data_IF_730590460846
#
_entry.id   IF_730590460846
#
_cell.length_a   1.000
_cell.length_b   1.000
_cell.length_c   1.000
_cell.angle_alpha   90.00
_cell.angle_beta   90.00
_cell.angle_gamma   90.00
#
_symmetry.space_group_name_H-M   'P 1'
#
loop_
_entity.id
_entity.type
_entity.pdbx_description
1 polymer ?
#
# COMPACT_ATOMS: atom_id res chain seq x y z
N UNK A 1 -15.58 -27.20 -1.54
CA UNK A 1 -14.10 -26.29 -2.29
C UNK A 1 -14.16 -24.85 -2.71
N UNK A 2 -15.35 -24.90 -3.93
CA UNK A 2 -15.62 -23.20 -4.22
C UNK A 2 -16.04 -22.49 -3.14
N UNK A 3 -17.23 -22.82 -1.87
CA UNK A 3 -17.20 -21.90 -0.47
C UNK A 3 -16.08 -21.77 -0.31
N UNK A 4 -14.72 -22.12 0.12
CA UNK A 4 -14.06 -21.62 0.51
C UNK A 4 -12.70 -20.60 -0.17
N UNK A 5 -12.98 -20.99 -1.18
CA UNK A 5 -11.90 -19.86 -2.16
C UNK A 5 -12.82 -18.26 -2.60
N UNK A 6 -13.88 -18.68 -2.24
CA UNK A 6 -14.79 -17.39 -2.41
C UNK A 6 -14.56 -16.62 -1.42
N UNK A 7 -15.08 -17.26 0.35
CA UNK A 7 -15.04 -16.60 1.54
C UNK A 7 -13.65 -16.03 1.36
N UNK A 8 -12.48 -16.71 1.04
CA UNK A 8 -11.37 -16.15 1.05
C UNK A 8 -10.75 -15.29 0.28
N UNK A 9 -11.21 -14.65 -1.31
CA UNK A 9 -11.66 -13.81 -1.77
C UNK A 9 -12.22 -12.72 -0.97
N UNK A 10 -13.55 -12.72 -0.86
CA UNK A 10 -14.06 -11.81 -0.26
C UNK A 10 -13.28 -11.59 1.01
N UNK A 11 -12.63 -12.04 2.12
CA UNK A 11 -11.89 -11.85 3.08
C UNK A 11 -10.87 -10.64 2.71
N UNK A 12 -9.74 -11.55 1.93
CA UNK A 12 -8.98 -10.26 0.64
C UNK A 12 -9.41 -9.00 0.42
N UNK A 13 -10.83 -8.79 -0.55
CA UNK A 13 -11.72 -7.64 -1.30
C UNK A 13 -11.80 -7.03 0.33
N UNK A 14 -12.27 -7.63 1.37
CA UNK A 14 -12.83 -6.60 2.53
C UNK A 14 -11.48 -6.23 3.57
N UNK A 15 -10.73 -6.22 3.10
CA UNK A 15 -9.43 -5.94 3.53
C UNK A 15 -8.76 -4.72 2.79
N UNK A 16 -9.19 -5.16 1.32
CA UNK A 16 -8.68 -3.71 0.22
C UNK A 16 -9.51 -2.57 0.80
N UNK A 17 -10.91 -3.01 1.21
CA UNK A 17 -12.11 -2.00 1.22
C UNK A 17 -11.81 -1.21 2.13
N UNK A 18 -10.89 -1.66 3.80
CA UNK A 18 -10.73 -0.95 4.74
C UNK A 18 -9.24 -0.41 4.29
N UNK A 19 -8.55 -0.79 3.65
CA UNK A 19 -7.47 0.13 3.21
C UNK A 19 -7.94 1.64 2.22
N UNK A 20 -8.54 1.29 1.47
CA UNK A 20 -9.07 2.40 0.52
C UNK A 20 -9.95 3.41 1.43
N UNK A 21 -10.78 2.97 2.32
CA UNK A 21 -11.35 3.61 3.65
C UNK A 21 -10.14 4.62 4.12
N UNK A 22 -8.97 4.56 4.33
CA UNK A 22 -7.73 5.93 4.74
C UNK A 22 -7.99 6.87 3.22
N UNK A 23 -8.09 6.84 2.48
CA UNK A 23 -8.18 7.44 1.35
C UNK A 23 -6.62 7.58 0.27
N UNK A 24 -5.97 6.79 0.85
CA UNK A 24 -4.76 7.05 0.23
C UNK A 24 -4.82 6.91 -1.28
N UNK A 25 -3.52 7.21 -2.01
CA UNK A 25 -3.53 6.83 -3.51
C UNK A 25 -2.47 6.10 -3.54
N UNK A 26 -1.72 5.80 -2.73
CA UNK A 26 -0.31 4.87 -2.29
C UNK A 26 -0.06 3.84 -1.04
N UNK A 27 -0.03 2.67 -1.21
CA UNK A 27 -0.45 1.67 -0.36
C UNK A 27 1.15 1.05 -0.65
N UNK A 28 1.84 1.01 0.88
CA UNK A 28 3.22 0.79 1.09
C UNK A 28 3.21 -0.90 2.15
N UNK A 29 3.26 -2.25 1.88
CA UNK A 29 3.19 -2.89 2.23
C UNK A 29 4.59 -3.84 2.24
N UNK A 30 4.93 -3.94 3.78
CA UNK A 30 6.38 -4.79 4.04
C UNK A 30 6.10 -6.39 3.31
N UNK A 31 4.94 -7.10 2.98
CA UNK A 31 4.72 -8.36 2.74
C UNK A 31 4.24 -8.25 1.35
N UNK A 32 4.27 -9.55 0.11
CA UNK A 32 3.77 -9.32 -0.65
C UNK A 32 2.13 -9.43 -0.69
N UNK A 33 2.12 -8.56 -1.47
CA UNK A 33 0.21 -8.12 -2.32
C UNK A 33 -0.05 -9.43 -3.30
N UNK A 34 -1.16 -10.23 -2.81
CA UNK A 34 -1.50 -11.26 -3.91
C UNK A 34 -2.38 -10.09 -5.43
N UNK A 35 -2.24 -11.09 -6.38
CA UNK A 35 -2.59 -10.15 -7.27
C UNK A 35 -4.06 -9.83 -7.46
N UNK A 36 -5.21 -10.41 -6.92
CA UNK A 36 -6.55 -9.99 -6.55
C UNK A 36 -6.12 -8.85 -5.73
N UNK A 37 -6.06 -8.72 -4.83
CA UNK A 37 -6.06 -7.42 -3.62
C UNK A 37 -5.19 -6.56 -5.31
N UNK A 38 -3.86 -6.42 -5.61
CA UNK A 38 -3.34 -5.67 -6.60
C UNK A 38 -3.73 -5.10 -8.14
N UNK A 39 -5.15 -5.77 -8.10
CA UNK A 39 -6.14 -5.60 -9.28
C UNK A 39 -6.90 -4.95 -8.94
N UNK A 40 -7.35 -5.13 -7.65
CA UNK A 40 -8.63 -3.98 -6.51
C UNK A 40 -7.84 -2.75 -6.96
N UNK A 41 -6.46 -2.69 -6.27
CA UNK A 41 -6.19 -1.59 -6.06
C UNK A 41 -5.84 -0.93 -7.38
N UNK A 42 -5.40 -1.12 -8.46
CA UNK A 42 -5.35 -0.83 -9.81
C UNK A 42 -6.92 -0.13 -10.02
N UNK A 43 -7.65 -0.99 -10.07
CA UNK A 43 -8.86 -0.68 -10.65
C UNK A 43 -9.71 1.05 -9.67
N UNK A 44 -8.96 0.87 -8.50
CA UNK A 44 -9.36 2.20 -7.93
C UNK A 44 -8.49 3.27 -7.87
N UNK A 45 -6.97 3.30 -8.73
CA UNK A 45 -6.35 4.54 -8.99
C UNK A 45 -5.25 4.38 -7.73
N UNK A 46 -5.26 3.01 -7.45
CA UNK A 46 -4.01 3.05 -5.83
C UNK A 46 -2.60 2.13 -6.33
N UNK A 47 -1.60 2.76 -6.24
CA UNK A 47 -0.46 2.75 -6.47
C UNK A 47 -0.15 1.19 -5.25
N UNK A 48 0.01 -0.12 -5.86
CA UNK A 48 0.83 -1.19 -4.37
C UNK A 48 2.18 -0.69 -4.93
N UNK A 49 2.79 -0.58 -3.88
CA UNK A 49 4.27 -0.81 -3.18
C UNK A 49 4.10 -2.45 -2.50
N UNK A 50 5.17 -3.56 -2.79
CA UNK A 50 4.91 -4.69 -1.82
C UNK A 50 6.60 -5.16 -2.06
N UNK A 51 6.60 -5.83 -0.70
CA UNK A 51 8.34 -6.47 -0.15
C UNK A 51 9.05 -5.27 0.33
N UNK A 52 8.54 -4.13 0.72
CA UNK A 52 9.29 -2.71 0.92
C UNK A 52 10.28 -3.22 2.66
N UNK A 53 11.43 -2.45 2.63
CA UNK A 53 12.34 -3.24 3.39
C UNK A 53 11.54 -2.73 4.68
N UNK A 54 12.28 -2.72 6.23
CA UNK A 54 11.68 -2.65 7.55
C UNK A 54 11.99 -1.72 7.96
N UNK A 55 13.79 -1.17 7.30
CA UNK A 55 14.33 0.28 7.78
C UNK A 55 13.23 1.12 6.66
N UNK A 56 13.43 1.37 5.42
CA UNK A 56 12.77 1.85 3.98
C UNK A 56 11.82 2.39 4.81
N UNK A 57 10.79 1.46 5.18
CA UNK A 57 9.37 1.86 5.52
C UNK A 57 9.47 2.77 6.72
N UNK A 58 10.55 2.53 8.05
CA UNK A 58 10.22 3.58 9.05
C UNK A 58 10.77 4.87 8.85
N UNK A 59 11.90 4.55 7.85
CA UNK A 59 12.72 5.90 7.40
C UNK A 59 11.60 6.73 6.70
N UNK A 60 10.55 5.80 5.43
CA UNK A 60 10.01 6.99 4.93
C UNK A 60 8.38 7.59 5.67
N UNK A 61 8.31 6.26 6.49
CA UNK A 61 7.05 6.66 7.65
C UNK A 61 8.11 8.09 8.58
N UNK A 62 8.82 8.56 8.54
CA UNK A 62 9.87 9.58 9.53
C UNK A 62 9.52 10.49 8.19
N UNK A 63 9.75 10.65 7.52
CA UNK A 63 10.24 11.74 6.20
C UNK A 63 8.48 12.46 5.80
N UNK A 64 8.04 11.17 5.42
CA UNK A 64 6.55 12.03 5.13
C UNK A 64 5.66 12.28 6.12
N UNK A 65 5.79 11.83 6.65
CA UNK A 65 5.22 12.20 8.48
C UNK A 65 3.84 11.46 8.56
N UNK A 66 3.69 10.30 8.08
CA UNK A 66 3.10 9.16 8.35
C UNK A 66 3.19 8.39 9.18
N UNK A 67 1.83 7.67 9.80
CA UNK A 67 1.82 6.25 10.54
C UNK A 67 2.04 5.26 9.93
N UNK A 68 3.07 4.45 10.65
CA UNK A 68 3.25 2.74 10.55
C UNK A 68 1.91 1.98 11.26
N UNK A 69 0.86 1.95 10.60
CA UNK A 69 -0.31 0.43 10.72
C UNK A 69 0.26 -0.46 10.71
N UNK A 70 -0.57 -1.36 11.53
CA UNK A 70 -0.78 -3.08 11.64
C UNK A 70 -2.22 -4.15 11.10
N UNK A 71 -2.75 -3.06 11.41
CA UNK A 71 -4.63 -3.25 11.30
C UNK A 71 -5.26 -1.77 10.59
N UNK A 72 -6.27 -1.67 9.77
CA UNK A 72 -7.06 -1.09 8.99
C UNK A 72 -8.14 -0.39 9.71
N UNK A 73 -8.81 -0.81 10.84
CA UNK A 73 -9.99 -0.61 10.88
C UNK A 73 -10.35 0.89 11.81
N UNK A 74 -9.43 1.75 11.63
CA UNK A 74 -9.44 2.86 12.42
C UNK A 74 -9.15 4.02 11.48
N UNK A 75 -9.42 4.28 10.27
CA UNK A 75 -9.24 5.24 8.97
C UNK A 75 -8.58 6.49 9.46
N UNK A 76 -9.73 7.18 10.41
CA UNK A 76 -9.83 8.43 10.66
C UNK A 76 -8.69 8.58 12.09
N UNK A 77 -7.97 7.83 12.25
CA UNK A 77 -7.44 7.81 13.53
C UNK A 77 -5.46 7.70 12.89
N UNK A 78 -5.17 7.36 11.82
CA UNK A 78 -3.94 7.17 11.01
C UNK A 78 -3.75 8.68 10.27
N UNK A 79 -2.41 9.13 10.54
CA UNK A 79 -1.95 10.30 10.03
C UNK A 79 -1.24 9.48 8.23
N UNK A 80 -1.80 9.92 7.11
CA UNK A 80 -0.97 9.59 5.66
C UNK A 80 0.16 10.58 5.27
N UNK A 81 1.13 10.33 5.35
CA UNK A 81 2.40 10.60 4.24
C UNK A 81 1.93 11.43 3.27
N UNK A 82 2.68 12.54 3.16
CA UNK A 82 2.64 13.44 2.36
C UNK A 82 3.88 13.46 1.28
N UNK A 83 4.19 13.60 -0.03
CA UNK A 83 4.78 14.18 -0.84
C UNK A 83 4.73 14.98 -1.78
N UNK A 84 5.40 15.63 -2.61
CA UNK A 84 4.79 16.23 -3.88
C UNK A 84 4.20 15.17 -4.94
N UNK A 85 5.49 14.27 -4.93
CA UNK A 85 5.52 13.88 -6.46
C UNK A 85 5.95 12.03 -6.11
N UNK A 86 5.33 11.51 -6.55
CA UNK A 86 5.93 9.71 -6.15
C UNK A 86 6.28 9.06 -8.59
N UNK A 87 7.34 9.18 -8.74
CA UNK A 87 7.73 8.40 -10.12
C UNK A 87 8.63 7.25 -10.25
N UNK A 88 8.46 6.35 -11.09
CA UNK A 88 9.54 5.45 -11.42
C UNK A 88 10.80 6.01 -11.97
N UNK A 89 11.65 5.85 -11.52
CA UNK A 89 13.23 6.24 -12.60
C UNK A 89 13.84 5.41 -12.27
N UNK A 90 15.14 5.84 -13.23
CA UNK A 90 15.91 4.40 -13.54
C UNK A 90 16.92 4.96 -13.22
N UNK A 91 18.08 4.01 -12.54
CA UNK A 91 19.70 4.81 -12.17
C UNK A 91 20.24 3.55 -12.46
N UNK A 92 21.48 3.66 -13.13
CA UNK A 92 22.11 2.62 -14.16
C UNK A 92 21.03 1.84 -14.57
N UNK A 93 21.41 0.45 -14.39
CA UNK A 93 20.14 -0.79 -14.35
C UNK A 93 19.37 -1.28 -13.78
N UNK A 94 18.81 -0.24 -12.81
CA UNK A 94 17.80 -0.24 -11.19
C UNK A 94 16.87 0.53 -11.69
N UNK A 95 15.49 -0.11 -11.68
CA UNK A 95 14.06 0.91 -11.40
C UNK A 95 13.72 1.08 -9.77
N UNK A 96 13.36 2.26 -9.74
CA UNK A 96 13.35 2.80 -8.53
C UNK A 96 12.15 3.84 -8.28
N UNK A 97 11.46 3.54 -7.25
CA UNK A 97 10.61 4.45 -6.90
C UNK A 97 11.31 5.57 -5.57
N UNK A 98 10.89 6.72 -6.44
CA UNK A 98 11.53 7.94 -5.78
C UNK A 98 10.36 8.70 -5.44
N UNK A 99 10.26 9.20 -3.85
CA UNK A 99 9.26 10.21 -3.84
C UNK A 99 10.03 11.76 -3.33
N UNK A 100 9.28 12.41 -3.94
CA UNK A 100 9.77 14.33 -3.93
C UNK A 100 9.12 15.01 -2.98
N UNK A 101 9.61 16.17 -2.80
CA UNK A 101 8.88 17.11 -1.27
C UNK A 101 8.78 17.10 -0.48
#
# INVERSE_FOLDING_TARGET
VAELELAEKEKMKDKVNKILQHNCNVFINRQLIYDYPEQLFAEKGVMAIEHADFEGVERLAQVLGGDIVSTFDTPDKVRLGKCDLIEEIIIGEDKLIKFSG
#
